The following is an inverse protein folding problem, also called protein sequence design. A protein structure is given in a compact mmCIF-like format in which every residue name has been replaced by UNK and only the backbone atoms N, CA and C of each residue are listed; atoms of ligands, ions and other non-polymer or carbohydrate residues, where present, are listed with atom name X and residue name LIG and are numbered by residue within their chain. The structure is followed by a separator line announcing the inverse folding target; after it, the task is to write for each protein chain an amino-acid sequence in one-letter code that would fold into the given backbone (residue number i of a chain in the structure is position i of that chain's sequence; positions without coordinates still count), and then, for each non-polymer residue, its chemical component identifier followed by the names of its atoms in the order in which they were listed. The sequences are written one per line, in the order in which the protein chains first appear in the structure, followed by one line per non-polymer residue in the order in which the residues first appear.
data_IF_588082765482
#
_entry.id   IF_588082765482
#
_cell.length_a   1.000
_cell.length_b   1.000
_cell.length_c   1.000
_cell.angle_alpha   90.00
_cell.angle_beta   90.00
_cell.angle_gamma   90.00
#
_symmetry.space_group_name_H-M   'P 1'
#
loop_
_entity.id
_entity.type
_entity.pdbx_description
1 polymer ?
#
# COMPACT_ATOMS: atom_id res chain seq x y z
N UNK A 1 5.97 -24.90 11.42
CA UNK A 1 7.09 -23.76 11.44
C UNK A 1 6.95 -22.99 10.72
N UNK A 2 6.27 -21.69 10.40
CA UNK A 2 6.41 -21.11 9.54
C UNK A 2 7.65 -19.94 9.21
N UNK A 3 8.13 -20.62 7.78
CA UNK A 3 10.13 -19.64 8.06
C UNK A 3 9.58 -18.63 7.45
N UNK A 4 10.17 -17.77 8.21
CA UNK A 4 10.09 -16.23 7.79
C UNK A 4 10.12 -15.51 6.70
N UNK A 5 10.97 -16.55 5.39
CA UNK A 5 11.19 -16.61 3.87
C UNK A 5 9.54 -16.61 3.16
N UNK A 6 9.00 -17.63 3.78
CA UNK A 6 7.34 -18.04 3.22
C UNK A 6 6.60 -17.18 3.48
N UNK A 7 6.68 -15.99 4.69
CA UNK A 7 6.00 -15.77 5.15
C UNK A 7 6.27 -14.25 4.20
N UNK A 8 7.30 -14.02 4.00
CA UNK A 8 7.60 -12.73 3.16
C UNK A 8 7.58 -12.82 1.59
N UNK A 9 7.76 -13.88 1.15
CA UNK A 9 7.21 -13.71 -0.40
C UNK A 9 5.99 -13.92 -0.33
N UNK A 10 4.84 -14.49 0.44
CA UNK A 10 3.25 -14.37 0.32
C UNK A 10 3.23 -13.23 0.64
N UNK A 11 3.93 -12.36 1.52
CA UNK A 11 3.37 -11.00 1.45
C UNK A 11 3.82 -10.03 -0.16
N UNK A 12 4.84 -10.42 -0.92
CA UNK A 12 4.62 -9.91 -2.26
C UNK A 12 4.08 -10.13 -3.06
N UNK A 13 3.04 -12.13 -2.80
CA UNK A 13 2.39 -12.12 -3.90
C UNK A 13 1.31 -11.17 -3.85
N UNK A 14 0.79 -11.06 -2.27
CA UNK A 14 -0.25 -9.93 -1.89
C UNK A 14 -0.59 -8.58 -2.59
N UNK A 15 1.31 -8.10 -2.25
CA UNK A 15 1.79 -6.75 -2.50
C UNK A 15 1.10 -6.66 -4.37
N UNK A 16 2.36 -7.70 -5.11
CA UNK A 16 1.73 -7.44 -6.85
C UNK A 16 0.17 -7.76 -7.26
N UNK A 17 -0.33 -8.60 -6.36
CA UNK A 17 -1.70 -8.59 -6.29
C UNK A 17 -3.00 -7.30 -6.22
N UNK A 18 -2.30 -6.75 -4.90
CA UNK A 18 -3.08 -5.37 -4.89
C UNK A 18 -2.55 -4.36 -5.81
N UNK A 19 -0.97 -4.14 -6.23
CA UNK A 19 -0.96 -3.78 -7.09
C UNK A 19 -1.53 -3.78 -8.31
N UNK A 20 -1.71 -4.87 -9.13
CA UNK A 20 -2.86 -5.12 -10.21
C UNK A 20 -4.37 -4.50 -9.65
N UNK A 21 -4.75 -4.70 -9.08
CA UNK A 21 -6.00 -4.44 -8.42
C UNK A 21 -6.32 -2.84 -8.78
N UNK A 22 -5.39 -2.20 -8.04
CA UNK A 22 -5.29 -0.63 -7.96
C UNK A 22 -5.07 0.06 -9.38
N UNK A 23 -3.88 -0.79 -9.96
CA UNK A 23 -3.76 -0.13 -11.69
C UNK A 23 -4.67 -0.25 -12.72
N UNK A 24 -5.89 -1.72 -12.17
CA UNK A 24 -6.71 -2.07 -13.27
C UNK A 24 -8.37 -1.38 -12.92
N UNK A 25 -8.39 -0.37 -11.44
CA UNK A 25 -9.15 0.31 -11.39
C UNK A 25 -8.90 1.79 -11.77
N UNK A 26 -7.63 2.25 -11.68
CA UNK A 26 -7.51 3.29 -12.22
C UNK A 26 -7.21 3.28 -13.99
N UNK A 27 -7.02 2.14 -14.41
CA UNK A 27 -7.81 1.98 -15.95
C UNK A 27 -9.06 2.10 -16.35
N UNK A 28 -9.68 1.62 -15.49
CA UNK A 28 -11.24 1.44 -15.69
C UNK A 28 -11.84 2.94 -15.88
N UNK A 29 -11.57 4.06 -14.92
CA UNK A 29 -12.00 5.12 -14.04
C UNK A 29 -11.54 6.14 -15.75
N UNK A 30 -10.13 5.86 -15.50
CA UNK A 30 -9.59 6.64 -17.42
C UNK A 30 -10.90 6.11 -18.85
N UNK A 31 -10.69 4.82 -18.55
CA UNK A 31 -11.96 4.32 -19.98
C UNK A 31 -13.01 4.95 -19.72
N UNK A 32 -13.73 4.86 -18.51
CA UNK A 32 -14.84 5.37 -18.47
C UNK A 32 -15.20 7.09 -18.77
N UNK A 33 -13.84 7.81 -17.92
CA UNK A 33 -14.02 8.63 -18.79
C UNK A 33 -14.28 9.50 -20.10
N UNK A 34 -13.25 8.73 -20.76
CA UNK A 34 -13.19 8.57 -22.48
C UNK A 34 -14.43 8.57 -22.93
N UNK A 35 -14.99 7.31 -22.13
CA UNK A 35 -16.27 7.25 -23.04
C UNK A 35 -17.32 8.23 -22.89
N UNK A 36 -17.51 9.43 -21.52
CA UNK A 36 -18.48 10.29 -21.39
C UNK A 36 -17.46 11.30 -22.33
N UNK A 37 -16.61 11.57 -22.01
CA UNK A 37 -15.89 12.29 -22.94
C UNK A 37 -16.56 12.20 -24.64
N UNK A 38 -16.74 11.41 -25.13
CA UNK A 38 -17.02 10.94 -26.14
C UNK A 38 -18.70 10.97 -26.81
N UNK A 39 -19.35 10.80 -25.30
CA UNK A 39 -20.82 11.70 -25.94
C UNK A 39 -21.02 12.82 -25.91
N UNK A 40 -19.67 13.53 -24.65
CA UNK A 40 -20.75 15.12 -24.02
C UNK A 40 -19.45 15.73 -25.15
N UNK A 41 -19.22 16.27 -26.26
CA UNK A 41 -18.69 17.17 -26.93
C UNK A 41 -19.13 18.06 -26.66
N UNK A 42 -18.63 18.61 -26.13
CA UNK A 42 -18.62 20.59 -25.69
C UNK A 42 -17.88 21.29 -24.61
N UNK A 43 -18.08 20.87 -23.51
CA UNK A 43 -18.20 22.08 -21.91
C UNK A 43 -17.26 22.12 -21.05
N UNK A 44 -16.03 21.43 -21.31
CA UNK A 44 -15.00 21.95 -20.21
C UNK A 44 -13.71 21.02 -20.81
N UNK A 45 -12.77 22.05 -21.09
CA UNK A 45 -11.56 22.05 -21.15
C UNK A 45 -10.61 21.64 -20.03
N UNK A 46 -11.50 22.25 -18.41
CA UNK A 46 -10.32 21.85 -17.31
C UNK A 46 -10.73 20.23 -16.62
N UNK A 47 -11.79 19.93 -17.18
CA UNK A 47 -12.48 18.50 -16.29
C UNK A 47 -11.20 17.34 -16.50
N UNK A 48 -10.91 17.71 -18.02
CA UNK A 48 -10.38 16.14 -18.45
C UNK A 48 -8.74 15.79 -18.11
N UNK A 49 -8.25 16.85 -17.62
CA UNK A 49 -7.11 17.30 -17.26
C UNK A 49 -6.79 16.29 -15.70
N UNK A 50 -7.53 16.28 -14.96
CA UNK A 50 -7.47 15.89 -13.49
C UNK A 50 -7.87 14.49 -13.01
N UNK A 51 -8.01 13.74 -14.07
CA UNK A 51 -8.27 11.95 -14.08
C UNK A 51 -7.04 11.37 -14.66
N UNK A 52 -6.44 12.06 -15.78
CA UNK A 52 -5.38 12.08 -16.57
C UNK A 52 -4.55 12.29 -15.78
N UNK A 53 -4.73 13.03 -15.20
CA UNK A 53 -3.23 13.71 -14.27
C UNK A 53 -3.32 12.77 -12.58
N UNK A 54 -4.18 11.95 -12.39
CA UNK A 54 -4.56 11.74 -11.22
C UNK A 54 -3.85 9.64 -11.73
N UNK A 55 -4.33 9.43 -12.98
CA UNK A 55 -4.05 7.96 -13.57
C UNK A 55 -2.64 7.93 -13.75
N UNK A 56 -2.02 9.39 -14.50
CA UNK A 56 -0.38 9.10 -14.63
C UNK A 56 0.34 9.61 -13.25
N UNK A 57 -0.03 9.92 -12.11
CA UNK A 57 0.39 9.47 -10.36
C UNK A 57 0.47 8.49 -10.13
N UNK A 58 -0.91 7.94 -10.27
CA UNK A 58 -0.80 6.24 -9.93
C UNK A 58 -0.10 5.36 -10.35
N UNK A 59 -0.42 5.78 -11.98
CA UNK A 59 0.47 4.75 -12.81
C UNK A 59 2.24 4.92 -12.04
N UNK A 60 2.93 6.11 -11.97
CA UNK A 60 3.82 6.30 -11.69
C UNK A 60 4.20 5.74 -9.91
N UNK A 61 3.58 6.13 -9.17
CA UNK A 61 3.87 4.98 -8.02
C UNK A 61 3.51 3.75 -7.81
N UNK A 62 2.65 2.70 -8.28
CA UNK A 62 2.40 1.75 -8.31
C UNK A 62 3.82 1.48 -9.53
N UNK A 63 4.27 1.47 -10.33
CA UNK A 63 5.47 1.21 -10.76
C UNK A 63 6.94 1.38 -9.74
N UNK A 64 6.96 2.46 -8.94
CA UNK A 64 7.90 2.57 -8.03
C UNK A 64 7.83 1.57 -6.62
N UNK A 65 6.25 1.23 -6.85
CA UNK A 65 5.74 -0.12 -5.73
C UNK A 65 6.61 -1.31 -6.19
N UNK A 66 6.57 -1.56 -7.23
CA UNK A 66 6.79 -2.88 -8.16
C UNK A 66 8.37 -2.76 -7.94
N UNK A 67 9.70 -1.72 -8.11
CA UNK A 67 10.67 -1.59 -8.11
C UNK A 67 11.11 -2.10 -6.23
N UNK A 68 10.55 -1.43 -5.71
CA UNK A 68 10.62 -1.84 -3.69
C UNK A 68 10.49 -3.37 -3.73
N UNK A 69 9.13 -4.11 -4.35
CA UNK A 69 8.77 -5.60 -3.92
C UNK A 69 9.76 -6.57 -5.13
N UNK A 70 10.34 -6.11 -5.73
CA UNK A 70 11.22 -6.56 -6.95
C UNK A 70 13.01 -6.38 -5.81
N UNK A 71 13.19 -5.45 -5.63
CA UNK A 71 14.11 -5.43 -3.80
C UNK A 71 14.22 -6.43 -2.91
N UNK A 72 12.57 -5.78 -2.67
CA UNK A 72 12.52 -7.06 -1.85
C UNK A 72 12.63 -8.60 -1.82
N UNK A 73 12.27 -9.12 -3.45
CA UNK A 73 12.29 -10.11 -3.21
C UNK A 73 14.09 -10.53 -3.37
N UNK A 74 14.62 -9.79 -4.39
CA UNK A 74 16.34 -9.90 -4.66
C UNK A 74 17.06 -9.99 -2.85
N UNK A 75 16.24 -9.13 -1.99
CA UNK A 75 17.10 -8.78 -0.66
C UNK A 75 16.54 -10.36 -0.18
N UNK A 76 15.61 -10.74 0.02
CA UNK A 76 15.27 -12.36 0.78
C UNK A 76 15.92 -13.02 0.18
N UNK A 77 16.37 -13.44 -1.61
CA UNK A 77 17.05 -14.28 -2.23
C UNK A 77 18.65 -14.44 -2.00
N UNK A 78 19.42 -12.94 -1.45
CA UNK A 78 20.37 -13.04 -1.44
C UNK A 78 20.45 -12.79 0.34
N UNK A 79 19.49 -12.81 0.94
CA UNK A 79 19.52 -12.91 2.65
C UNK A 79 20.31 -11.52 3.49
N UNK A 80 20.01 -10.03 2.37
CA UNK A 80 20.92 -9.12 2.91
C UNK A 80 19.66 -8.19 3.47
N UNK A 81 19.85 -7.49 5.06
CA UNK A 81 19.02 -6.53 5.20
C UNK A 81 18.87 -5.75 4.69
N UNK A 82 20.18 -4.97 3.99
CA UNK A 82 19.88 -3.80 3.39
C UNK A 82 19.22 -3.41 2.58
N UNK A 83 18.58 -4.16 1.28
CA UNK A 83 18.15 -4.44 0.51
C UNK A 83 16.42 -4.48 1.02
N UNK A 84 16.52 -4.57 2.34
CA UNK A 84 14.86 -4.51 2.72
C UNK A 84 14.14 -3.30 3.39
N UNK A 85 15.58 -2.49 3.75
CA UNK A 85 15.10 -1.09 4.34
C UNK A 85 14.35 -0.16 3.82
N UNK A 86 14.79 -0.18 2.39
CA UNK A 86 13.94 0.87 1.17
C UNK A 86 12.29 0.02 1.57
N UNK A 87 12.22 -0.83 1.44
CA UNK A 87 11.07 -1.52 0.95
C UNK A 87 9.98 -1.22 2.69
N UNK A 88 10.69 -1.23 3.41
CA UNK A 88 10.21 -0.85 4.94
C UNK A 88 9.61 0.59 4.88
N UNK A 89 10.64 1.44 4.77
CA UNK A 89 10.36 3.06 4.37
C UNK A 89 8.72 3.40 3.54
N UNK A 90 8.77 2.56 2.21
CA UNK A 90 7.84 3.12 1.21
C UNK A 90 6.91 2.32 1.97
N UNK A 91 6.56 1.51 2.56
CA UNK A 91 5.66 0.58 2.69
C UNK A 91 5.00 1.44 4.25
N UNK A 92 5.60 2.21 5.04
CA UNK A 92 5.24 3.40 6.37
C UNK A 92 4.89 4.14 5.93
N UNK A 93 5.17 4.92 4.91
CA UNK A 93 5.05 6.10 3.54
C UNK A 93 3.74 5.93 3.17
N UNK A 94 3.46 4.49 2.73
CA UNK A 94 2.17 3.61 2.06
C UNK A 94 1.05 3.49 2.95
N UNK A 95 1.18 3.13 3.77
CA UNK A 95 0.37 3.33 5.51
C UNK A 95 -0.26 4.81 6.00
N UNK A 96 0.38 5.28 6.18
CA UNK A 96 -0.22 6.85 6.16
C UNK A 96 -0.65 7.45 5.10
N UNK A 97 -0.30 7.10 3.81
CA UNK A 97 -1.46 7.67 2.83
C UNK A 97 -2.53 7.17 2.89
N UNK A 98 -3.32 5.57 3.04
CA UNK A 98 -3.70 4.53 2.99
C UNK A 98 -4.84 4.89 4.53
N UNK A 99 -4.55 5.25 5.63
CA UNK A 99 -5.22 6.34 6.36
C UNK A 99 -5.95 7.36 6.08
N UNK A 100 -5.18 7.97 5.26
CA UNK A 100 -5.79 9.52 5.31
C UNK A 100 -6.52 9.52 3.96
N UNK A 101 -6.61 8.28 3.20
CA UNK A 101 -7.40 7.95 1.84
C UNK A 101 -8.73 7.20 3.10
N UNK A 102 -8.76 6.69 3.78
CA UNK A 102 -9.97 6.31 4.70
C UNK A 102 -10.77 7.56 5.53
N UNK A 103 -10.04 8.48 5.96
CA UNK A 103 -10.58 9.47 6.45
C UNK A 103 -11.23 10.55 5.58
N UNK A 104 -10.55 10.85 4.37
CA UNK A 104 -11.26 11.24 3.02
C UNK A 104 -12.13 10.98 2.90
N UNK A 105 -12.31 9.38 2.99
CA UNK A 105 -13.66 8.59 2.12
C UNK A 105 -14.25 8.56 3.31
N UNK A 106 -14.21 8.75 4.43
CA UNK A 106 -15.49 8.33 5.59
C UNK A 106 -16.05 9.67 5.24
N UNK A 107 -15.26 10.85 5.35
CA UNK A 107 -15.46 12.29 5.08
C UNK A 107 -16.65 12.37 3.76
N UNK A 108 -16.13 12.19 3.26
CA UNK A 108 -16.88 12.04 1.40
C UNK A 108 -17.88 11.54 1.93
N UNK A 109 -18.36 10.15 2.73
CA UNK A 109 -19.51 9.35 2.03
C UNK A 109 -21.03 9.88 3.68
N UNK A 110 -19.86 10.88 4.41
CA UNK A 110 -21.07 11.49 5.65
C UNK A 110 -21.00 12.48 5.18
N UNK A 111 -20.65 13.43 3.98
CA UNK A 111 -21.04 14.83 3.69
C UNK A 111 -21.31 14.94 2.28
N UNK A 112 -21.38 14.06 1.45
CA UNK A 112 -21.83 14.09 0.25
C UNK A 112 -20.57 15.14 -0.99
N UNK A 113 -19.91 15.96 -0.55
CA UNK A 113 -19.01 16.50 -1.28
C UNK A 113 -18.11 16.54 -2.31
N UNK A 114 -18.42 16.78 -3.27
CA UNK A 114 -17.82 16.48 -4.49
C UNK A 114 -16.16 16.71 -4.29
N UNK A 115 -15.18 17.31 -3.72
CA UNK A 115 -13.95 17.77 -3.47
C UNK A 115 -13.66 16.30 -3.19
N UNK A 116 -14.42 15.53 -2.08
CA UNK A 116 -13.25 14.41 -1.32
C UNK A 116 -13.55 13.16 -2.47
N UNK A 117 -14.85 12.88 -3.16
CA UNK A 117 -14.76 11.89 -4.04
C UNK A 117 -13.93 12.04 -5.38
N UNK A 118 -13.64 13.49 -5.37
CA UNK A 118 -12.78 13.60 -6.26
C UNK A 118 -11.36 13.31 -6.23
N UNK A 119 -10.41 13.80 -4.54
CA UNK A 119 -9.38 13.03 -3.92
C UNK A 119 -8.55 11.78 -3.95
N UNK A 120 -10.17 10.78 -3.65
CA UNK A 120 -10.09 9.53 -4.00
C UNK A 120 -10.24 9.25 -5.56
N UNK A 121 -10.38 9.71 -6.12
CA UNK A 121 -10.45 9.39 -7.63
C UNK A 121 -11.08 8.24 -8.12
N UNK A 122 -12.45 7.75 -7.62
CA UNK A 122 -12.66 6.09 -7.58
C UNK A 122 -13.38 6.49 -8.80
N UNK A 123 -14.04 7.45 -8.96
CA UNK A 123 -15.86 7.55 -10.08
C UNK A 123 -15.47 8.63 -11.12
N UNK A 124 -15.87 9.00 -11.94
CA UNK A 124 -16.08 9.84 -13.24
C UNK A 124 -17.60 10.34 -12.66
N UNK A 125 -17.43 11.24 -12.31
CA UNK A 125 -19.31 12.46 -12.08
C UNK A 125 -18.97 13.07 -12.45
N UNK A 126 -20.20 13.78 -12.76
CA UNK A 126 -20.46 15.20 -13.43
C UNK A 126 -21.27 16.20 -12.26
N UNK A 127 -20.16 17.07 -11.75
CA UNK A 127 -21.30 18.00 -10.83
C UNK A 127 -22.27 19.03 -11.61
N UNK A 128 -23.34 19.44 -11.15
CA UNK A 128 -24.25 20.53 -11.49
C UNK A 128 -23.50 21.54 -11.26
N UNK A 129 -23.79 22.42 -12.16
CA UNK A 129 -23.07 23.70 -12.22
C UNK A 129 -23.58 24.10 -10.36
N UNK A 130 -22.61 24.97 -9.92
CA UNK A 130 -22.89 25.61 -8.86
C UNK A 130 -23.38 24.90 -7.66
N UNK A 131 -23.83 23.25 -7.48
CA UNK A 131 -23.57 22.84 -6.51
C UNK A 131 -22.54 21.66 -6.05
N UNK A 132 -21.79 22.07 -5.13
CA UNK A 132 -20.58 21.88 -4.14
C UNK A 132 -20.65 19.95 -3.68
N UNK A 133 -22.12 19.76 -3.78
CA UNK A 133 -22.70 18.42 -3.40
C UNK A 133 -22.69 17.04 -4.82
N UNK A 134 -22.68 16.13 -4.64
CA UNK A 134 -22.79 14.69 -5.67
C UNK A 134 -24.19 13.77 -5.17
N UNK A 135 -24.83 13.81 -6.52
CA UNK A 135 -26.00 12.52 -6.31
C UNK A 135 -25.54 11.13 -6.96
N UNK A 136 -24.70 10.56 -6.62
CA UNK A 136 -23.82 9.42 -7.06
C UNK A 136 -25.33 8.35 -7.08
N UNK A 137 -25.27 7.80 -8.34
CA UNK A 137 -25.99 6.31 -8.39
C UNK A 137 -25.93 5.10 -7.74
N UNK A 138 -26.75 4.39 -7.76
CA UNK A 138 -26.47 3.32 -6.47
C UNK A 138 -25.25 2.30 -6.95
N UNK A 139 -25.15 2.28 -8.41
CA UNK A 139 -23.73 1.68 -8.90
C UNK A 139 -22.43 2.50 -8.57
N UNK A 140 -22.32 3.66 -8.63
CA UNK A 140 -21.24 4.69 -8.30
C UNK A 140 -21.32 4.49 -6.89
N UNK A 141 -22.27 4.64 -6.12
CA UNK A 141 -22.44 4.36 -4.79
C UNK A 141 -21.44 3.19 -3.95
N UNK A 142 -21.75 1.96 -5.17
CA UNK A 142 -21.56 0.39 -4.99
C UNK A 142 -20.10 0.69 -4.90
N UNK A 143 -19.50 1.27 -5.81
CA UNK A 143 -17.99 0.99 -6.07
C UNK A 143 -17.53 1.82 -5.44
N UNK A 144 -17.39 2.83 -4.61
CA UNK A 144 -16.93 3.85 -3.57
C UNK A 144 -16.61 2.76 -2.06
N UNK A 145 -17.64 2.12 -1.63
CA UNK A 145 -17.83 0.99 -0.78
C UNK A 145 -16.95 0.19 -0.91
N UNK A 146 -17.08 -0.68 -2.10
CA UNK A 146 -16.17 -1.77 -2.56
C UNK A 146 -14.41 -1.49 -2.61
N UNK A 147 -14.42 0.21 -2.88
CA UNK A 147 -12.54 0.37 -2.88
C UNK A 147 -12.15 0.76 -1.25
N UNK A 148 -13.33 1.68 -0.82
CA UNK A 148 -12.89 1.91 0.80
C UNK A 148 -12.80 0.58 1.56
N UNK A 149 -13.74 -0.57 0.81
CA UNK A 149 -13.46 -1.82 1.64
C UNK A 149 -12.15 -2.05 1.45
N UNK A 150 -11.60 -2.19 0.27
CA UNK A 150 -10.01 -2.89 -0.09
C UNK A 150 -8.67 -1.97 0.43
N UNK A 151 -9.61 -0.59 0.36
CA UNK A 151 -8.44 0.51 0.85
C UNK A 151 -8.49 -0.14 2.55
N UNK A 152 -9.13 -0.43 3.36
CA UNK A 152 -9.37 -0.53 4.72
C UNK A 152 -8.40 -2.17 5.06
N UNK A 153 -9.24 -2.67 3.89
CA UNK A 153 -8.51 -4.44 4.47
C UNK A 153 -7.01 -4.37 3.57
N UNK A 154 -6.47 -3.71 2.79
CA UNK A 154 -5.10 -3.40 2.73
C UNK A 154 -4.17 -2.59 3.82
N UNK A 155 -5.23 -1.51 4.22
CA UNK A 155 -4.62 -0.86 5.55
C UNK A 155 -4.55 -2.33 6.56
N UNK A 156 -5.22 -2.71 6.90
CA UNK A 156 -4.53 -3.74 7.63
C UNK A 156 -3.43 -4.76 7.73
N UNK A 157 -3.64 -5.20 6.26
CA UNK A 157 -2.54 -6.13 5.82
C UNK A 157 -1.03 -5.72 6.11
N UNK A 158 -1.22 -4.16 5.69
CA UNK A 158 -0.35 -3.43 5.65
C UNK A 158 0.33 -3.23 6.99
N UNK A 159 -0.23 -3.19 7.76
CA UNK A 159 -0.01 -3.21 9.44
C UNK A 159 0.38 -3.75 9.64
N UNK A 160 -0.64 -5.30 9.72
CA UNK A 160 0.05 -6.94 9.71
C UNK A 160 1.48 -7.25 10.04
N UNK A 161 1.80 -6.96 8.51
CA UNK A 161 2.75 -7.39 7.99
C UNK A 161 4.16 -6.22 8.88
N UNK A 162 4.46 -4.73 9.09
CA UNK A 162 5.31 -4.42 9.90
C UNK A 162 5.06 -4.77 11.39
N UNK A 163 4.23 -5.42 11.85
CA UNK A 163 3.65 -6.29 13.19
C UNK A 163 5.19 -7.57 13.42
N UNK A 164 4.65 -8.33 12.08
CA UNK A 164 5.52 -9.62 11.32
C UNK A 164 7.06 -9.11 11.61
N UNK A 165 7.35 -8.18 11.19
CA UNK A 165 8.96 -7.64 10.94
C UNK A 165 9.96 -7.35 12.37
N UNK A 166 8.98 -6.38 13.29
CA UNK A 166 8.89 -6.32 14.70
C UNK A 166 9.21 -7.28 15.41
N UNK A 167 8.35 -8.69 15.32
CA UNK A 167 8.63 -9.69 16.29
C UNK A 167 9.46 -10.41 15.88
N UNK A 168 9.76 -10.34 14.51
CA UNK A 168 11.08 -11.50 13.63
C UNK A 168 12.52 -10.46 14.26
N UNK A 169 12.32 -9.11 14.41
CA UNK A 169 13.68 -8.67 14.64
C UNK A 169 13.60 -8.71 16.33
N UNK A 170 13.02 -8.71 16.98
CA UNK A 170 12.21 -8.59 18.34
C UNK A 170 13.58 -10.13 18.59
N UNK A 171 12.79 -11.08 17.90
CA UNK A 171 13.36 -12.55 18.07
C UNK A 171 14.80 -12.93 18.06
N UNK A 172 14.67 -12.22 16.85
CA UNK A 172 16.71 -11.89 16.59
C UNK A 172 17.56 -11.66 17.65
N UNK A 173 17.06 -10.21 18.38
CA UNK A 173 17.86 -9.52 18.93
C UNK A 173 17.82 -10.39 20.20
N UNK A 174 16.66 -10.88 20.91
CA UNK A 174 16.87 -11.88 21.99
C UNK A 174 17.62 -13.09 21.69
N UNK A 175 17.61 -13.62 20.60
CA UNK A 175 18.51 -14.89 20.06
C UNK A 175 20.06 -14.41 19.92
N UNK A 176 20.58 -13.09 19.57
CA UNK A 176 21.24 -12.76 19.64
C UNK A 176 22.42 -12.44 21.18
N UNK A 177 21.70 -11.91 22.03
CA UNK A 177 21.83 -11.39 23.21
C UNK A 177 22.09 -13.05 24.01
N UNK A 178 20.99 -13.97 23.92
CA UNK A 178 21.28 -15.35 24.14
C UNK A 178 22.54 -16.03 23.66
N UNK A 179 23.00 -15.74 22.27
CA UNK A 179 24.56 -16.23 22.01
C UNK A 179 25.35 -15.65 22.37
N UNK A 180 25.38 -14.28 22.66
CA UNK A 180 26.82 -13.55 23.45
C UNK A 180 26.77 -14.16 25.03
N UNK A 181 25.61 -14.54 25.94
CA UNK A 181 25.39 -14.86 26.88
C UNK A 181 26.43 -16.01 26.76
N UNK A 182 25.78 -17.25 26.11
CA UNK A 182 26.72 -18.47 25.82
C UNK A 182 27.98 -18.20 25.53
N UNK A 183 28.45 -17.22 24.91
CA UNK A 183 30.13 -17.21 24.65
C UNK A 183 30.99 -16.83 25.70
N UNK A 184 29.95 -15.54 25.97
CA UNK A 184 30.85 -15.22 27.49
C UNK A 184 31.25 -16.29 28.80
N UNK A 185 30.34 -17.23 28.86
CA UNK A 185 30.19 -18.07 29.89
C UNK A 185 31.05 -19.55 29.58
N UNK A 186 31.13 -19.45 28.13
CA UNK A 186 31.99 -20.78 27.30
C UNK A 186 33.62 -20.27 27.47
N UNK A 187 33.90 -18.99 27.55
CA UNK A 187 35.27 -18.48 27.23
C UNK A 187 36.16 -19.18 28.44
N UNK A 188 35.48 -18.19 29.97
CA UNK A 188 35.94 -18.61 31.14
C UNK A 188 35.97 -20.05 31.72
N UNK A 189 35.03 -20.93 30.78
CA UNK A 189 35.17 -22.89 30.95
C UNK A 189 36.21 -23.37 29.75
N UNK A 190 36.34 -22.31 29.26
CA UNK A 190 37.53 -22.77 27.92
C UNK A 190 38.87 -22.55 28.82
N UNK A 191 39.47 -21.61 29.07
CA UNK A 191 40.77 -21.19 29.91
C UNK A 191 40.78 -21.97 31.43
N UNK A 192 39.46 -22.12 31.70
CA UNK A 192 39.62 -23.44 32.77
C UNK A 192 40.09 -25.08 32.47
N UNK A 193 39.96 -25.75 31.49
CA UNK A 193 39.85 -26.51 31.10
C UNK A 193 41.65 -26.51 29.96
N UNK A 194 42.19 -25.17 29.83
CA UNK A 194 43.46 -25.17 28.88
C UNK A 194 44.23 -24.98 30.17
N UNK A 195 43.76 -24.86 31.34
CA UNK A 195 44.71 -24.48 32.80
C UNK A 195 44.96 -25.83 33.16
N UNK A 196 44.28 -26.81 32.62
CA UNK A 196 44.30 -28.01 33.70
C UNK A 196 45.19 -28.92 32.44
#
# INVERSE_FOLDING_TARGET
MFSYKTGAYLICFIEIFFILIFFLNSLLVLLQQKEDLDRQQRLSFWHSNYVKTAFLIESISLGISLIFVFLLIFGLKRNSSSLLIPHLIIQCFALFCLFFLLIIGTIALFTDFALFYRLLNIIPFNEFPGQSTVALSAESLARVYAFLFLYFLTFLLQFWFIKIIYNCNRYFAERNNYMLYCLAYSTPLKTLNSAR
#
